data_IF_508419924696
#
_entry.id   IF_508419924696
#
_cell.length_a   1.000
_cell.length_b   1.000
_cell.length_c   1.000
_cell.angle_alpha   90.00
_cell.angle_beta   90.00
_cell.angle_gamma   90.00
#
_symmetry.space_group_name_H-M   'P 1'
#
loop_
_entity.id
_entity.type
_entity.pdbx_description
1 polymer ?
#
# COMPACT_ATOMS: atom_id res chain seq x y z
N UNK A 1 11.48 5.54 -3.49
CA UNK A 1 13.11 7.09 -4.38
C UNK A 1 14.51 6.31 -3.64
N UNK A 2 14.43 6.53 -1.91
CA UNK A 2 15.87 5.69 -1.92
C UNK A 2 16.25 4.55 -1.66
N UNK A 3 15.04 3.30 -2.13
CA UNK A 3 15.36 1.93 -2.35
C UNK A 3 15.86 1.52 -3.43
N UNK A 4 15.65 2.86 -4.67
CA UNK A 4 16.15 2.42 -5.89
C UNK A 4 17.34 3.54 -6.25
N UNK A 5 17.67 4.11 -5.94
CA UNK A 5 19.04 5.21 -5.77
C UNK A 5 19.62 5.15 -4.14
N UNK A 6 20.45 4.81 -3.53
CA UNK A 6 20.71 4.63 -2.45
C UNK A 6 22.05 5.82 -1.95
N UNK A 7 22.24 6.54 -3.17
CA UNK A 7 22.97 7.68 -2.93
C UNK A 7 22.05 8.80 -2.33
N UNK A 8 20.54 8.86 -2.53
CA UNK A 8 20.11 9.60 -2.23
C UNK A 8 19.41 9.79 -1.01
N UNK A 9 20.00 8.59 0.00
CA UNK A 9 19.97 8.28 1.28
C UNK A 9 20.04 9.55 2.32
N UNK A 10 21.53 10.80 2.18
CA UNK A 10 21.51 11.33 2.94
C UNK A 10 20.65 12.84 2.83
N UNK A 11 19.78 12.82 1.61
CA UNK A 11 18.88 13.84 1.06
C UNK A 11 17.49 13.52 1.68
N UNK A 12 17.10 12.57 2.52
CA UNK A 12 16.06 11.72 2.30
C UNK A 12 15.20 13.09 3.37
N UNK A 13 15.38 13.63 3.98
CA UNK A 13 14.68 14.90 4.87
C UNK A 13 14.41 15.81 3.51
N UNK A 14 15.35 16.81 3.09
CA UNK A 14 15.05 17.28 1.94
C UNK A 14 14.32 17.20 1.19
N UNK A 15 14.07 16.00 0.54
CA UNK A 15 13.35 15.51 -0.69
C UNK A 15 11.71 15.06 0.14
N UNK A 16 11.91 14.68 1.10
CA UNK A 16 10.49 14.70 1.97
C UNK A 16 9.79 16.33 2.00
N UNK A 17 10.38 17.14 2.33
CA UNK A 17 9.81 18.51 2.54
C UNK A 17 9.71 19.32 1.16
N UNK A 18 10.65 18.60 0.06
CA UNK A 18 10.14 19.83 -0.99
C UNK A 18 8.85 18.58 -1.69
N UNK A 19 8.65 17.64 -1.51
CA UNK A 19 7.61 16.74 -1.88
C UNK A 19 6.35 17.36 -1.05
N UNK A 20 6.75 17.46 0.26
CA UNK A 20 5.08 18.04 0.77
C UNK A 20 5.21 19.34 0.69
N UNK A 21 6.08 20.41 0.59
CA UNK A 21 6.14 22.20 -0.28
C UNK A 21 5.05 21.72 -1.62
N UNK A 22 5.66 20.84 -2.42
CA UNK A 22 4.88 20.91 -3.93
C UNK A 22 3.36 19.93 -3.85
N UNK A 23 3.10 18.95 -2.83
CA UNK A 23 1.86 18.87 -2.78
C UNK A 23 1.01 19.63 -1.56
N UNK A 24 1.91 20.72 -0.84
CA UNK A 24 1.08 21.16 -0.46
C UNK A 24 0.40 22.81 -1.57
N UNK A 25 1.14 23.01 -2.16
CA UNK A 25 1.27 23.71 -3.32
C UNK A 25 -0.08 23.49 -4.20
N UNK A 26 -0.17 22.27 -4.25
CA UNK A 26 -1.09 21.58 -5.51
C UNK A 26 -2.45 21.75 -4.86
N UNK A 27 -2.71 21.46 -3.65
CA UNK A 27 -4.00 21.10 -2.58
C UNK A 27 -4.08 23.06 -2.30
N UNK A 28 -3.20 23.75 -2.50
CA UNK A 28 -4.21 25.22 -2.49
C UNK A 28 -4.43 25.41 -3.85
N UNK A 29 -4.06 24.85 -4.71
CA UNK A 29 -4.47 25.24 -6.33
C UNK A 29 -5.87 25.25 -6.60
N UNK A 30 -6.17 24.33 -5.81
CA UNK A 30 -7.53 23.44 -5.73
C UNK A 30 -8.01 23.09 -7.26
N UNK A 31 -6.84 21.93 -7.51
CA UNK A 31 -6.68 20.94 -9.34
C UNK A 31 -8.24 20.46 -8.95
N UNK A 32 -9.46 20.89 -8.63
CA UNK A 32 -10.75 20.51 -8.96
C UNK A 32 -11.00 19.27 -10.39
N UNK A 33 -10.17 19.26 -11.13
CA UNK A 33 -10.01 18.69 -12.38
C UNK A 33 -9.45 17.18 -12.64
N UNK A 34 -9.06 16.94 -11.87
CA UNK A 34 -7.76 15.63 -11.72
C UNK A 34 -7.96 14.38 -11.03
N UNK A 35 -8.79 14.11 -10.45
CA UNK A 35 -9.32 12.74 -9.87
C UNK A 35 -8.70 11.65 -10.93
N UNK A 36 -9.39 12.05 -12.09
CA UNK A 36 -8.85 10.63 -13.28
C UNK A 36 -7.43 11.29 -13.46
N UNK A 37 -6.44 12.08 -13.14
CA UNK A 37 -5.43 11.63 -13.00
C UNK A 37 -4.70 10.94 -12.60
N UNK A 38 -5.11 10.89 -11.15
CA UNK A 38 -5.02 10.19 -10.04
C UNK A 38 -4.98 8.71 -9.81
N UNK A 39 -6.16 7.99 -11.15
CA UNK A 39 -6.39 6.94 -10.76
C UNK A 39 -5.11 5.78 -11.96
N UNK A 40 -4.62 6.62 -12.77
CA UNK A 40 -3.71 5.69 -13.29
C UNK A 40 -2.57 4.87 -12.90
N UNK A 41 -1.76 6.12 -12.01
CA UNK A 41 -0.77 5.69 -11.17
C UNK A 41 -1.49 4.13 -9.94
N UNK A 42 -2.58 4.73 -9.98
CA UNK A 42 -2.87 3.18 -8.79
C UNK A 42 -3.61 1.96 -9.62
N UNK A 43 -4.14 1.98 -10.62
CA UNK A 43 -4.18 1.02 -11.50
C UNK A 43 -3.09 -0.04 -11.67
N UNK A 44 -2.09 0.84 -12.44
CA UNK A 44 -0.63 0.49 -12.37
C UNK A 44 0.34 -0.29 -11.58
N UNK A 45 -0.41 0.58 -10.14
CA UNK A 45 0.43 0.01 -9.25
C UNK A 45 -0.61 -1.43 -8.86
N UNK A 46 -1.56 -1.19 -8.99
CA UNK A 46 -2.51 -2.73 -8.63
C UNK A 46 -2.48 -4.15 -9.78
N UNK A 47 -2.08 -3.52 -10.63
CA UNK A 47 -1.71 -4.86 -11.20
C UNK A 47 -0.37 -5.16 -11.66
N UNK A 48 0.94 -4.35 -11.44
CA UNK A 48 1.97 -4.65 -11.15
C UNK A 48 2.44 -5.55 -9.81
N UNK A 49 1.78 -4.87 -8.74
CA UNK A 49 1.55 -6.34 -7.30
C UNK A 49 0.94 -7.34 -7.80
N UNK A 50 -0.37 -7.53 -8.55
CA UNK A 50 -0.84 -8.76 -9.16
C UNK A 50 -0.07 -9.42 -9.86
N UNK A 51 0.13 -8.57 -10.69
CA UNK A 51 1.78 -9.69 -11.27
C UNK A 51 2.65 -10.37 -10.68
N UNK A 52 3.84 -9.25 -9.74
CA UNK A 52 4.19 -10.07 -8.74
C UNK A 52 3.97 -11.01 -8.21
N UNK A 53 2.44 -10.95 -7.47
CA UNK A 53 2.07 -12.25 -6.77
C UNK A 53 1.71 -13.72 -7.59
N UNK A 54 1.52 -13.11 -8.85
CA UNK A 54 1.28 -14.13 -9.88
C UNK A 54 2.58 -14.66 -10.17
N UNK A 55 3.51 -14.20 -10.70
CA UNK A 55 4.75 -14.52 -10.72
C UNK A 55 5.66 -15.63 -9.94
N UNK A 56 5.53 -14.73 -8.23
CA UNK A 56 6.04 -15.77 -7.05
C UNK A 56 4.89 -17.02 -6.82
N UNK A 57 3.91 -17.16 -7.08
CA UNK A 57 3.26 -18.53 -6.78
C UNK A 57 3.36 -19.10 -8.21
N UNK A 58 3.64 -18.68 -9.30
CA UNK A 58 4.19 -19.55 -10.10
C UNK A 58 5.67 -19.95 -9.95
N UNK A 59 6.78 -19.50 -9.67
CA UNK A 59 7.51 -19.74 -9.37
C UNK A 59 7.85 -20.88 -7.92
N UNK A 60 6.61 -20.48 -7.11
CA UNK A 60 6.56 -21.83 -6.02
C UNK A 60 6.35 -22.98 -6.83
N UNK A 61 5.20 -22.63 -7.56
CA UNK A 61 4.31 -24.06 -8.07
C UNK A 61 5.85 -24.86 -8.63
N UNK A 62 6.50 -24.07 -9.53
CA UNK A 62 7.78 -24.93 -10.87
C UNK A 62 8.74 -25.25 -9.87
N UNK A 63 8.95 -25.22 -8.22
CA UNK A 63 10.30 -25.56 -7.25
C UNK A 63 11.10 -24.41 -7.85
N UNK A 64 11.22 -23.29 -8.26
CA UNK A 64 12.22 -22.09 -8.70
C UNK A 64 13.02 -21.53 -7.10
N UNK A 65 13.85 -21.98 -6.88
CA UNK A 65 14.51 -20.60 -5.88
C UNK A 65 13.92 -19.59 -6.43
N UNK A 66 13.66 -19.21 -4.65
CA UNK A 66 13.60 -17.75 -4.09
C UNK A 66 14.54 -16.76 -4.90
N UNK A 67 14.12 -15.78 -5.44
CA UNK A 67 15.13 -14.65 -6.01
C UNK A 67 16.40 -14.35 -4.98
N UNK A 68 15.76 -13.69 -3.89
CA UNK A 68 16.87 -13.29 -2.82
C UNK A 68 16.06 -14.31 -1.71
N UNK A 69 16.97 -15.15 -0.86
CA UNK A 69 16.70 -15.96 0.31
C UNK A 69 16.03 -14.85 0.84
N UNK A 70 15.25 -15.52 1.24
CA UNK A 70 14.39 -14.81 2.85
C UNK A 70 15.84 -15.02 3.89
N UNK A 71 16.56 -13.55 4.14
CA UNK A 71 17.26 -13.63 4.97
C UNK A 71 16.55 -14.79 6.06
N UNK A 72 17.34 -16.26 6.02
CA UNK A 72 16.42 -17.17 7.08
C UNK A 72 16.30 -16.59 8.68
N UNK A 73 15.35 -16.64 9.07
CA UNK A 73 15.17 -15.86 10.59
C UNK A 73 16.05 -16.46 11.23
N UNK A 74 16.71 -15.53 11.67
CA UNK A 74 18.16 -16.22 12.59
C UNK A 74 17.45 -16.95 13.39
N UNK A 75 17.85 -18.16 13.31
CA UNK A 75 17.39 -19.75 14.44
C UNK A 75 17.37 -18.85 15.93
N UNK A 76 18.05 -18.04 15.98
CA UNK A 76 18.20 -17.02 17.26
C UNK A 76 16.87 -15.99 17.78
N UNK A 77 15.47 -15.86 16.52
CA UNK A 77 14.82 -15.16 17.06
C UNK A 77 13.57 -16.30 17.45
N UNK A 78 13.72 -17.36 17.76
CA UNK A 78 12.62 -17.32 19.15
C UNK A 78 13.02 -16.43 19.95
N UNK A 79 12.84 -15.75 20.16
CA UNK A 79 12.98 -14.42 21.36
C UNK A 79 11.20 -15.11 21.87
N UNK A 80 11.10 -15.00 23.42
CA UNK A 80 9.42 -15.19 23.62
C UNK A 80 8.47 -14.43 22.86
N UNK A 81 8.01 -14.54 22.50
CA UNK A 81 6.70 -13.45 21.32
C UNK A 81 6.04 -12.97 22.32
N UNK A 82 6.38 -11.90 23.36
CA UNK A 82 6.02 -11.13 24.33
C UNK A 82 4.21 -10.81 23.58
N UNK A 83 3.14 -10.37 24.47
CA UNK A 83 2.16 -9.81 23.84
C UNK A 83 1.74 -8.71 23.41
N UNK A 84 3.15 -7.70 23.74
CA UNK A 84 3.77 -6.85 23.08
C UNK A 84 4.13 -6.38 21.99
N UNK A 85 4.72 -8.05 21.76
CA UNK A 85 5.55 -7.74 20.14
C UNK A 85 4.20 -7.94 19.03
N UNK A 86 3.26 -8.89 19.17
CA UNK A 86 1.90 -9.32 18.64
C UNK A 86 0.97 -8.06 18.72
N UNK A 87 1.11 -7.24 19.51
CA UNK A 87 0.39 -5.76 19.70
C UNK A 87 1.00 -4.59 18.54
N UNK A 88 2.37 -4.84 18.70
CA UNK A 88 3.32 -3.73 17.67
C UNK A 88 2.74 -4.53 16.34
N UNK A 89 2.83 -5.90 15.94
CA UNK A 89 3.34 -5.82 14.84
C UNK A 89 1.21 -5.93 14.13
N UNK A 90 0.80 -5.84 15.07
CA UNK A 90 -0.84 -6.01 14.75
C UNK A 90 -1.20 -4.11 14.74
N UNK A 91 -0.40 -3.39 15.46
CA UNK A 91 -0.68 -1.91 15.46
C UNK A 91 -0.14 -1.45 14.39
N UNK A 92 1.24 -1.49 13.38
CA UNK A 92 1.75 -1.95 12.44
C UNK A 92 0.82 -2.16 10.86
N UNK A 93 -0.13 -3.22 10.86
CA UNK A 93 -1.31 -3.84 10.25
C UNK A 93 -2.05 -2.78 10.09
N UNK A 94 -2.37 -2.28 11.10
CA UNK A 94 -3.85 -1.78 11.21
C UNK A 94 -3.41 -0.13 10.59
N UNK A 95 -2.34 0.06 10.20
CA UNK A 95 -2.09 1.47 9.45
C UNK A 95 -2.36 1.25 7.96
N UNK A 96 -2.19 0.17 7.80
CA UNK A 96 -2.51 -0.06 6.09
C UNK A 96 -4.14 -0.20 6.07
N UNK A 97 -4.94 0.12 6.66
CA UNK A 97 -6.32 -0.13 6.89
C UNK A 97 -6.51 1.53 6.79
N UNK A 98 -5.89 2.51 7.19
CA UNK A 98 -5.80 4.04 6.80
C UNK A 98 -6.54 4.47 5.46
N UNK A 99 -7.73 5.20 5.32
CA UNK A 99 -8.38 5.36 4.04
C UNK A 99 -9.74 4.70 3.69
N UNK A 100 -10.06 3.87 4.36
CA UNK A 100 -11.20 3.36 4.57
C UNK A 100 -12.52 4.36 5.10
N UNK A 101 -12.04 4.94 5.99
CA UNK A 101 -12.66 6.16 6.41
C UNK A 101 -12.63 7.40 5.88
N UNK A 102 -11.32 7.98 4.75
CA UNK A 102 -11.70 8.79 3.63
C UNK A 102 -12.63 8.61 2.46
N UNK A 103 -12.90 7.04 2.02
CA UNK A 103 -14.51 6.82 1.55
C UNK A 103 -15.73 6.54 2.19
N UNK A 104 -15.62 6.51 3.53
CA UNK A 104 -16.79 6.33 4.05
C UNK A 104 -17.26 8.13 4.15
N UNK A 105 -16.52 9.07 4.38
CA UNK A 105 -16.94 10.37 4.50
C UNK A 105 -17.12 10.80 3.11
N UNK A 106 -16.36 10.37 1.93
CA UNK A 106 -17.12 10.54 0.30
C UNK A 106 -18.01 10.02 0.06
N UNK A 107 -18.96 9.59 0.57
CA UNK A 107 -20.50 8.83 0.45
C UNK A 107 -21.22 9.60 -0.80
N UNK A 108 -21.13 10.63 -0.21
CA UNK A 108 -22.04 12.46 -1.46
C UNK A 108 -21.87 12.40 -2.84
N UNK A 109 -20.35 11.79 -2.70
CA UNK A 109 -19.84 12.21 -3.92
C UNK A 109 -20.57 10.99 -5.18
N UNK A 110 -20.84 10.11 -4.16
CA UNK A 110 -21.27 8.41 -5.25
C UNK A 110 -22.52 9.05 -6.11
N UNK A 111 -22.42 8.19 -7.18
CA UNK A 111 -23.91 8.49 -8.13
C UNK A 111 -24.75 7.91 -7.30
N UNK A 112 -26.11 8.00 -7.33
CA UNK A 112 -27.45 7.61 -7.09
C UNK A 112 -27.17 5.89 -7.55
N UNK A 113 -27.85 5.10 -7.00
CA UNK A 113 -27.79 5.22 -5.22
C UNK A 113 -26.65 5.25 -4.46
N UNK A 114 -26.19 6.28 -3.74
CA UNK A 114 -25.09 6.46 -3.72
C UNK A 114 -24.40 5.54 -2.27
N UNK A 115 -25.35 5.29 -1.51
CA UNK A 115 -24.92 4.21 -0.11
C UNK A 115 -24.64 2.73 -0.70
N UNK A 116 -25.20 2.48 -2.10
CA UNK A 116 -24.87 1.26 -2.74
C UNK A 116 -24.22 1.22 -3.30
N UNK A 117 -23.49 2.49 -4.11
CA UNK A 117 -22.52 2.19 -4.91
C UNK A 117 -21.25 2.32 -3.83
N UNK A 118 -21.08 3.56 -2.76
CA UNK A 118 -20.44 3.56 -1.83
C UNK A 118 -19.95 2.38 -1.18
N UNK A 119 -20.83 1.28 -0.60
CA UNK A 119 -20.57 -0.13 0.06
C UNK A 119 -19.79 -0.71 -0.70
N UNK A 120 -19.99 -0.92 -2.02
CA UNK A 120 -19.80 -2.05 -2.83
C UNK A 120 -18.35 -1.47 -3.52
N UNK A 121 -18.09 -0.45 -3.78
CA UNK A 121 -16.75 0.77 -3.88
C UNK A 121 -15.46 0.05 -2.53
N UNK A 122 -16.45 0.48 -1.53
CA UNK A 122 -15.34 0.11 -0.19
C UNK A 122 -15.14 -1.58 -0.28
N UNK A 123 -15.79 -2.39 -0.42
CA UNK A 123 -15.77 -3.89 -0.41
C UNK A 123 -14.51 -4.62 -1.79
N UNK A 124 -14.97 -3.50 -2.85
CA UNK A 124 -13.67 -3.92 -3.70
C UNK A 124 -12.27 -3.36 -3.17
N UNK A 125 -12.43 -1.88 -2.38
CA UNK A 125 -10.46 -1.77 -2.15
C UNK A 125 -10.51 -2.97 -1.16
N UNK A 126 -11.46 -3.53 -0.41
CA UNK A 126 -11.33 -4.13 0.69
C UNK A 126 -10.49 -5.67 0.20
N UNK A 127 -11.19 -6.02 -0.50
CA UNK A 127 -10.74 -7.40 -1.39
C UNK A 127 -9.47 -7.39 -1.52
N UNK A 128 -9.19 -6.07 -2.82
CA UNK A 128 -7.63 -5.70 -3.31
C UNK A 128 -6.53 -6.01 -2.17
N UNK A 129 -7.01 -4.75 -1.28
CA UNK A 129 -6.25 -4.42 -0.37
C UNK A 129 -5.82 -6.16 0.67
N UNK A 130 -6.71 -6.67 0.87
CA UNK A 130 -6.72 -8.19 1.26
C UNK A 130 -5.38 -9.09 0.67
N UNK A 131 -6.35 -9.09 -0.68
CA UNK A 131 -5.10 -9.72 -1.70
C UNK A 131 -3.62 -9.31 -1.62
N UNK A 132 -3.62 -8.28 -1.65
CA UNK A 132 -2.13 -7.51 -1.98
C UNK A 132 -1.48 -7.66 -0.84
N UNK A 133 -2.05 -7.75 0.24
CA UNK A 133 -1.40 -7.73 1.33
C UNK A 133 -1.36 -9.44 2.14
N UNK A 134 -1.59 -10.32 2.08
CA UNK A 134 -1.44 -11.30 1.73
C UNK A 134 -0.35 -12.53 1.15
N UNK A 135 -0.50 -11.38 -0.82
CA UNK A 135 0.42 -12.26 -1.44
C UNK A 135 2.06 -11.17 -1.23
N UNK A 136 2.23 -10.36 -0.12
CA UNK A 136 3.71 -10.12 -0.25
C UNK A 136 3.69 -10.42 1.38
N UNK A 137 3.08 -11.02 2.22
CA UNK A 137 3.60 -11.78 3.29
C UNK A 137 4.17 -12.69 3.21
#
# INVERSE_FOLDING_TARGET
MTSAFPGLLPFRVELALVSLFLLTLINLRGVRESASIFALPTYVFIFSMLAMIGIGLWRMFMGLPPVEAVASLPSAVIAPTSVFLILRAFASGCSAMTGTEAMADGVAAFKEPQAKNAVVTLLWMAVILSTLFLGMA
#
